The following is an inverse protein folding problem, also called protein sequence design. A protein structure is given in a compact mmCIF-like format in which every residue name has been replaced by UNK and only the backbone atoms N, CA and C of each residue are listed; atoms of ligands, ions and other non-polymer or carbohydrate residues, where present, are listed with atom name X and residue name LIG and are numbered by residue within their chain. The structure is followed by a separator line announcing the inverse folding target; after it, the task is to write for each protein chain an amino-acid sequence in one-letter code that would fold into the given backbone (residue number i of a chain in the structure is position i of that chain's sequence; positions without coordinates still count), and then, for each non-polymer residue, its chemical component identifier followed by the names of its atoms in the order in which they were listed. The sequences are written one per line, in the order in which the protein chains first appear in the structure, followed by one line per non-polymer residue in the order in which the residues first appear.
data_IF_152120529099
#
_entry.id   IF_152120529099
#
_cell.length_a   1.000
_cell.length_b   1.000
_cell.length_c   1.000
_cell.angle_alpha   90.00
_cell.angle_beta   90.00
_cell.angle_gamma   90.00
#
_symmetry.space_group_name_H-M   'P 1'
#
loop_
_entity.id
_entity.type
_entity.pdbx_description
1 polymer ?
#
# COMPACT_ATOMS: atom_id res chain seq x y z
N UNK A 1 39.01 -6.87 -57.11
CA UNK A 1 37.74 -7.59 -56.35
C UNK A 1 37.99 -8.62 -55.94
N UNK A 2 37.60 -8.57 -54.54
CA UNK A 2 37.58 -9.68 -53.33
C UNK A 2 37.69 -10.80 -53.40
N UNK A 3 38.75 -11.68 -52.77
CA UNK A 3 37.78 -12.68 -51.63
C UNK A 3 39.29 -13.20 -50.97
N UNK A 4 39.16 -12.94 -49.34
CA UNK A 4 39.43 -13.98 -48.04
C UNK A 4 39.31 -15.38 -48.58
N UNK A 5 39.97 -15.71 -47.70
CA UNK A 5 39.65 -17.38 -47.04
C UNK A 5 40.65 -16.74 -45.66
N UNK A 6 40.55 -16.80 -44.57
CA UNK A 6 41.03 -17.21 -43.22
C UNK A 6 40.24 -19.07 -42.75
N UNK A 7 41.35 -19.21 -42.60
CA UNK A 7 41.22 -20.30 -41.55
C UNK A 7 42.56 -20.57 -40.87
N UNK A 8 41.89 -20.62 -39.27
CA UNK A 8 43.26 -21.60 -38.19
C UNK A 8 41.68 -20.94 -37.22
N UNK A 9 41.74 -22.28 -36.18
CA UNK A 9 42.09 -23.40 -35.80
C UNK A 9 42.30 -23.09 -34.44
N UNK A 10 41.61 -23.27 -33.74
CA UNK A 10 41.47 -22.95 -32.30
C UNK A 10 42.63 -23.72 -31.65
N UNK A 11 43.40 -22.86 -30.87
CA UNK A 11 44.30 -23.29 -29.48
C UNK A 11 43.71 -22.85 -28.19
N UNK A 12 43.65 -23.88 -27.09
CA UNK A 12 42.86 -23.55 -25.99
C UNK A 12 44.14 -22.83 -25.06
N UNK A 13 43.26 -21.57 -24.07
CA UNK A 13 44.68 -21.25 -23.30
C UNK A 13 43.10 -21.54 -22.00
N UNK A 14 44.08 -22.59 -21.22
CA UNK A 14 43.22 -22.65 -19.84
C UNK A 14 43.85 -21.76 -18.37
N UNK A 15 42.75 -20.68 -18.07
CA UNK A 15 42.90 -20.13 -16.86
C UNK A 15 42.73 -21.17 -15.44
N UNK A 16 43.37 -21.52 -14.43
CA UNK A 16 42.30 -21.73 -13.52
C UNK A 16 42.24 -20.60 -13.40
N UNK A 17 40.94 -20.84 -12.63
CA UNK A 17 39.96 -19.93 -11.66
C UNK A 17 40.16 -20.60 -9.83
N UNK A 18 41.19 -19.56 -9.87
CA UNK A 18 40.99 -20.17 -8.21
C UNK A 18 39.57 -19.21 -7.15
N UNK A 19 38.90 -20.04 -7.19
CA UNK A 19 37.42 -20.08 -6.07
C UNK A 19 37.76 -19.15 -4.66
N UNK A 20 37.61 -17.69 -5.47
CA UNK A 20 37.67 -16.70 -4.22
C UNK A 20 35.91 -17.14 -3.12
N UNK A 21 35.85 -18.41 -2.46
CA UNK A 21 34.35 -18.45 -1.52
C UNK A 21 34.41 -16.86 -0.75
N UNK A 22 33.57 -16.32 -0.90
CA UNK A 22 33.19 -14.92 -0.50
C UNK A 22 32.21 -15.70 0.25
N UNK A 23 32.06 -15.60 1.42
CA UNK A 23 30.90 -15.61 2.30
C UNK A 23 29.89 -14.68 1.87
N UNK A 24 28.68 -15.07 1.17
CA UNK A 24 27.23 -14.55 1.01
C UNK A 24 26.82 -14.37 2.17
N UNK A 25 27.12 -12.77 2.52
CA UNK A 25 26.18 -12.40 3.28
C UNK A 25 25.22 -12.45 2.91
N UNK A 26 23.60 -13.50 3.46
CA UNK A 26 22.21 -13.37 3.26
C UNK A 26 21.85 -12.40 4.03
N UNK A 27 22.01 -10.75 3.62
CA UNK A 27 21.42 -10.10 4.11
C UNK A 27 19.98 -10.15 4.32
N UNK A 28 19.49 -10.72 5.43
CA UNK A 28 18.12 -11.07 5.41
C UNK A 28 17.73 -9.66 5.53
N UNK A 29 17.65 -8.96 4.64
CA UNK A 29 16.22 -7.77 4.77
C UNK A 29 15.27 -8.37 5.16
N UNK A 30 14.57 -8.54 6.83
CA UNK A 30 13.45 -8.85 7.50
C UNK A 30 12.60 -7.56 7.11
N UNK A 31 11.72 -7.32 6.09
CA UNK A 31 10.54 -6.35 5.90
C UNK A 31 10.03 -6.64 7.32
N UNK A 32 10.29 -5.42 8.07
CA UNK A 32 9.59 -4.73 9.25
C UNK A 32 7.75 -5.09 8.90
N UNK A 33 7.18 -5.87 9.62
CA UNK A 33 5.72 -5.59 8.94
C UNK A 33 5.35 -4.40 9.86
N UNK A 34 5.10 -3.22 9.10
CA UNK A 34 4.58 -2.24 9.32
C UNK A 34 3.94 -2.51 10.93
N UNK A 35 3.97 -1.67 11.63
CA UNK A 35 2.94 -1.63 12.93
C UNK A 35 1.54 -1.52 12.57
N UNK A 36 0.22 -2.09 12.62
CA UNK A 36 -0.70 -1.99 12.17
C UNK A 36 -1.49 -0.19 13.07
N UNK A 37 -1.48 0.50 12.75
CA UNK A 37 -2.37 1.67 13.41
C UNK A 37 -3.66 1.54 14.17
N UNK A 38 -3.53 2.15 15.23
CA UNK A 38 -5.16 2.15 16.33
C UNK A 38 -5.52 3.12 15.64
N UNK A 39 -6.97 2.71 15.16
CA UNK A 39 -8.19 4.38 15.28
C UNK A 39 -8.78 4.07 16.73
N UNK A 40 -8.31 4.05 17.78
CA UNK A 40 -8.82 4.32 19.24
C UNK A 40 -9.30 5.82 19.17
N UNK A 41 -10.78 5.73 19.31
CA UNK A 41 -11.27 7.26 19.56
C UNK A 41 -12.67 7.17 18.78
N UNK A 42 -12.85 8.70 18.53
CA UNK A 42 -13.96 8.74 17.67
C UNK A 42 -13.39 9.31 16.23
N UNK A 43 -14.20 8.75 15.50
CA UNK A 43 -14.12 9.34 13.75
C UNK A 43 -14.52 10.58 14.13
N UNK A 44 -13.54 11.72 13.36
CA UNK A 44 -14.19 12.92 13.20
C UNK A 44 -14.57 12.86 11.56
N UNK A 45 -14.08 12.30 10.30
CA UNK A 45 -14.92 11.83 9.32
C UNK A 45 -15.34 10.44 9.30
N UNK A 46 -16.60 10.14 8.52
CA UNK A 46 -17.01 8.79 8.09
C UNK A 46 -17.75 9.20 6.52
N UNK A 47 -17.19 7.93 5.71
CA UNK A 47 -18.03 8.25 4.36
C UNK A 47 -18.41 6.76 4.07
N UNK A 48 -19.39 6.02 3.64
CA UNK A 48 -20.06 5.08 2.84
C UNK A 48 -19.12 5.04 1.56
N UNK A 49 -18.56 3.72 1.35
CA UNK A 49 -18.10 3.27 0.17
C UNK A 49 -18.94 2.78 -0.77
N UNK A 50 -19.44 3.42 -2.07
CA UNK A 50 -20.31 3.05 -2.69
C UNK A 50 -20.28 1.81 -3.22
N UNK A 51 -21.62 1.16 -3.52
CA UNK A 51 -21.53 -0.35 -3.55
C UNK A 51 -22.60 -0.20 -4.67
N UNK A 52 -22.97 -1.49 -5.30
CA UNK A 52 -23.92 -1.49 -6.21
C UNK A 52 -25.78 -1.89 -5.10
N UNK A 53 -26.22 -1.05 -5.45
CA UNK A 53 -27.18 -1.16 -4.18
C UNK A 53 -27.49 -0.72 -3.04
N UNK A 54 -26.32 -0.90 -2.21
CA UNK A 54 -25.88 -0.85 -0.66
C UNK A 54 -24.53 -0.48 -0.63
N UNK A 55 -24.21 0.19 0.39
CA UNK A 55 -22.71 0.55 0.65
C UNK A 55 -22.44 -0.64 0.17
N UNK A 56 -20.64 -1.01 0.48
CA UNK A 56 -19.96 -2.27 0.36
C UNK A 56 -18.72 -2.18 1.32
N UNK A 57 -18.92 -0.99 2.13
CA UNK A 57 -18.34 -0.67 3.08
C UNK A 57 -18.26 1.15 3.59
N UNK A 58 -17.42 1.34 4.75
CA UNK A 58 -17.20 2.33 5.39
C UNK A 58 -15.70 2.61 5.45
N UNK A 59 -15.57 4.21 5.44
CA UNK A 59 -13.89 4.59 5.10
C UNK A 59 -14.22 5.63 6.39
N UNK A 60 -13.12 5.26 7.66
CA UNK A 60 -13.56 6.74 8.66
C UNK A 60 -11.95 7.63 9.01
N UNK A 61 -12.33 8.82 9.06
CA UNK A 61 -10.97 9.37 9.52
C UNK A 61 -11.41 9.67 10.68
N UNK A 62 -9.87 9.44 11.55
CA UNK A 62 -9.42 9.46 12.63
C UNK A 62 -7.88 10.61 13.14
N UNK A 63 -8.61 11.79 13.27
CA UNK A 63 -6.94 12.95 13.51
C UNK A 63 -6.68 12.86 14.70
N UNK A 64 -7.43 13.09 16.14
CA UNK A 64 -6.95 13.37 17.23
C UNK A 64 -7.42 12.50 18.40
N UNK A 65 -6.94 11.53 19.25
CA UNK A 65 -7.56 10.71 19.88
C UNK A 65 -7.32 11.30 21.24
N UNK A 66 -8.29 12.14 22.02
CA UNK A 66 -8.19 13.02 23.36
C UNK A 66 -8.19 12.16 24.34
N UNK A 67 -8.41 10.91 24.42
CA UNK A 67 -7.82 10.11 25.69
C UNK A 67 -6.57 9.99 25.74
N UNK A 68 -5.63 9.98 24.74
CA UNK A 68 -4.60 9.27 24.81
C UNK A 68 -3.21 10.83 24.15
N UNK A 69 -4.12 11.53 24.18
CA UNK A 69 -3.29 13.17 23.43
C UNK A 69 -2.57 12.73 22.31
N UNK A 70 -2.84 11.80 21.21
CA UNK A 70 -1.94 11.43 20.32
C UNK A 70 -2.83 11.65 18.82
N UNK A 71 -1.83 12.01 18.18
CA UNK A 71 -2.00 12.43 16.67
C UNK A 71 -2.09 11.03 16.00
N UNK A 72 -3.03 10.92 15.67
CA UNK A 72 -3.67 9.51 14.88
C UNK A 72 -3.08 9.42 13.31
N UNK A 73 -3.62 10.45 12.71
CA UNK A 73 -3.55 10.55 11.21
C UNK A 73 -4.17 9.19 10.68
N UNK A 74 -5.21 8.68 11.09
CA UNK A 74 -5.22 7.09 10.23
C UNK A 74 -6.77 6.87 9.78
N UNK A 75 -7.09 6.14 8.72
CA UNK A 75 -7.95 5.73 8.22
C UNK A 75 -8.46 4.32 8.67
N UNK A 76 -9.39 4.12 9.30
CA UNK A 76 -10.19 2.79 9.30
C UNK A 76 -11.24 2.72 8.13
N UNK A 77 -10.78 1.55 7.22
CA UNK A 77 -11.58 0.65 6.53
C UNK A 77 -12.12 -0.38 6.85
N UNK A 78 -13.16 -0.49 6.61
CA UNK A 78 -14.28 -1.74 6.82
C UNK A 78 -15.23 -2.03 5.98
N UNK A 79 -15.31 -3.51 5.83
CA UNK A 79 -15.60 -4.28 4.49
C UNK A 79 -17.29 -4.09 5.25
N UNK A 80 -18.13 -4.76 3.97
CA UNK A 80 -19.72 -4.77 4.78
C UNK A 80 -19.35 -6.97 4.91
N UNK A 81 -20.13 -7.03 5.95
CA UNK A 81 -19.73 -8.89 6.20
C UNK A 81 -20.51 -9.26 4.95
N UNK A 82 -20.27 -10.89 4.74
CA UNK A 82 -21.43 -11.53 3.79
C UNK A 82 -21.98 -11.63 2.30
N UNK A 83 -21.23 -10.02 2.29
CA UNK A 83 -21.69 -10.08 0.63
C UNK A 83 -21.20 -10.21 -0.62
N UNK A 84 -19.47 -10.95 0.17
CA UNK A 84 -19.08 -11.67 -1.46
C UNK A 84 -17.99 -10.81 -1.76
N UNK A 85 -18.17 -9.25 -1.81
CA UNK A 85 -17.49 -8.03 -2.40
C UNK A 85 -16.52 -7.97 -1.20
N UNK A 86 -15.53 -6.45 -1.89
CA UNK A 86 -14.39 -6.15 -0.97
C UNK A 86 -14.21 -4.74 -1.23
N UNK A 87 -13.28 -4.25 -0.55
CA UNK A 87 -13.29 -2.80 -0.40
C UNK A 87 -11.42 -2.44 -0.42
N UNK A 88 -11.09 -1.31 -1.49
CA UNK A 88 -9.75 -1.38 -1.03
C UNK A 88 -9.89 0.06 -0.68
N UNK A 89 -8.70 1.00 -0.36
CA UNK A 89 -8.66 2.72 0.01
C UNK A 89 -7.55 2.78 -0.37
N UNK A 90 -7.28 4.16 -1.29
CA UNK A 90 -6.06 4.68 -1.52
C UNK A 90 -5.84 6.02 -1.04
N UNK A 91 -4.70 6.30 -0.43
CA UNK A 91 -4.40 7.63 0.38
C UNK A 91 -3.12 7.83 -0.56
N UNK A 92 -3.43 9.50 -0.66
CA UNK A 92 -2.12 10.82 -0.80
C UNK A 92 -1.93 11.35 0.03
N UNK A 93 -0.61 11.47 1.13
CA UNK A 93 -0.40 12.44 2.08
C UNK A 93 0.31 13.47 0.96
N UNK A 94 -0.35 14.77 1.02
CA UNK A 94 0.26 15.81 0.13
C UNK A 94 1.66 16.32 0.98
N UNK A 95 1.30 16.19 2.49
CA UNK A 95 2.96 16.75 3.07
C UNK A 95 4.04 16.18 2.55
N UNK A 96 3.94 14.92 2.95
CA UNK A 96 5.33 13.73 2.40
C UNK A 96 5.35 13.21 1.02
N UNK A 97 4.05 13.65 0.43
CA UNK A 97 4.17 12.70 -1.42
C UNK A 97 3.68 11.24 -1.37
N UNK A 98 4.03 10.87 -0.17
CA UNK A 98 3.80 8.99 -0.03
C UNK A 98 2.34 8.75 -0.20
N UNK A 99 2.11 7.62 -1.48
CA UNK A 99 1.07 6.99 -1.28
C UNK A 99 0.95 5.73 -0.26
N UNK A 100 -0.19 5.85 0.40
CA UNK A 100 -0.43 4.49 0.90
C UNK A 100 -1.49 3.47 0.38
N UNK A 101 -1.73 2.13 0.14
CA UNK A 101 -3.14 1.82 0.03
C UNK A 101 -3.76 0.27 0.70
N UNK A 102 -4.60 0.27 0.79
CA UNK A 102 -5.07 -0.94 1.45
C UNK A 102 -6.16 -1.84 0.95
N UNK A 103 -6.42 -3.10 1.10
CA UNK A 103 -7.39 -4.17 0.30
C UNK A 103 -7.78 -4.97 1.26
N UNK A 104 -9.18 -5.02 2.07
CA UNK A 104 -9.76 -5.89 2.58
C UNK A 104 -10.69 -6.84 2.06
N UNK A 105 -11.39 -7.68 2.96
CA UNK A 105 -12.25 -8.76 2.34
C UNK A 105 -13.20 -9.51 3.61
N UNK A 106 -14.10 -9.29 3.06
CA UNK A 106 -15.14 -10.52 3.98
C UNK A 106 -15.46 -10.10 5.21
N UNK A 107 -15.80 -8.67 5.43
CA UNK A 107 -15.78 -7.79 6.68
C UNK A 107 -15.22 -7.44 7.17
N UNK A 108 -14.04 -7.75 7.18
CA UNK A 108 -13.04 -7.30 7.86
C UNK A 108 -12.53 -5.66 7.86
N UNK A 109 -11.54 -5.43 8.94
CA UNK A 109 -11.58 -4.22 9.43
C UNK A 109 -10.23 -3.79 9.54
N UNK A 110 -9.75 -2.90 9.31
CA UNK A 110 -7.91 -2.34 9.27
C UNK A 110 -8.18 -0.49 9.75
N UNK A 111 -6.86 -0.52 9.73
CA UNK A 111 -6.90 0.91 10.36
C UNK A 111 -5.24 0.99 9.78
N UNK A 112 -5.01 1.61 9.17
CA UNK A 112 -3.97 2.62 8.21
C UNK A 112 -3.98 3.94 8.38
N UNK A 113 -2.03 3.93 9.53
CA UNK A 113 -2.00 5.42 9.14
C UNK A 113 -1.30 5.69 8.15
N UNK A 114 -1.57 7.47 8.09
CA UNK A 114 -0.87 8.04 6.57
C UNK A 114 0.32 8.45 6.71
N UNK A 115 0.76 8.53 8.52
CA UNK A 115 1.86 9.34 8.81
C UNK A 115 1.64 10.84 9.19
N UNK A 116 1.97 11.79 9.67
CA UNK A 116 1.79 12.58 9.71
C UNK A 116 1.79 13.80 9.20
N UNK A 117 0.55 14.05 8.97
CA UNK A 117 -0.62 15.59 8.47
C UNK A 117 -0.39 16.77 8.99
N UNK A 118 0.49 17.97 8.60
CA UNK A 118 0.56 18.98 9.28
C UNK A 118 -0.68 19.56 9.16
N UNK A 119 -0.91 20.96 10.13
CA UNK A 119 -2.13 21.58 10.25
C UNK A 119 -2.01 22.34 8.94
N UNK A 120 -2.99 22.73 8.24
CA UNK A 120 -3.50 23.15 7.00
C UNK A 120 -2.79 22.70 5.98
N UNK A 121 -2.42 21.49 5.52
CA UNK A 121 -2.13 20.43 5.04
C UNK A 121 -3.07 19.44 4.66
N UNK A 122 -3.11 18.21 3.72
CA UNK A 122 -4.50 17.99 3.63
C UNK A 122 -3.47 16.22 2.89
N UNK A 123 -4.70 15.29 2.86
CA UNK A 123 -4.71 14.25 2.54
C UNK A 123 -5.77 14.00 1.35
N UNK A 124 -5.32 13.31 -0.03
CA UNK A 124 -6.71 12.89 -0.92
C UNK A 124 -6.85 11.20 -0.64
N UNK A 125 -7.92 10.86 -0.49
CA UNK A 125 -8.10 9.48 -0.51
C UNK A 125 -9.44 9.26 -1.49
N UNK A 126 -8.79 7.84 -1.95
CA UNK A 126 -10.21 7.26 -2.76
C UNK A 126 -10.37 5.81 -2.50
N UNK A 127 -11.54 5.37 -2.28
CA UNK A 127 -11.96 4.24 -1.61
C UNK A 127 -12.88 3.28 -2.46
N UNK A 128 -12.79 2.27 -3.02
CA UNK A 128 -13.33 1.45 -4.07
C UNK A 128 -14.03 0.12 -3.62
N UNK A 129 -15.18 -0.16 -3.93
CA UNK A 129 -15.78 -1.66 -4.24
C UNK A 129 -15.10 -2.60 -4.68
N UNK A 130 -15.28 -3.35 -5.06
CA UNK A 130 -14.47 -5.07 -5.84
C UNK A 130 -15.67 -5.89 -5.55
N UNK A 131 -15.90 -5.99 -7.06
CA UNK A 131 -16.58 -7.63 -7.50
C UNK A 131 -15.86 -8.29 -8.05
N UNK A 132 -15.68 -9.88 -8.24
CA UNK A 132 -14.88 -10.81 -8.78
C UNK A 132 -13.27 -10.20 -8.97
N UNK A 133 -12.72 -9.61 -8.33
CA UNK A 133 -11.55 -8.84 -8.68
C UNK A 133 -11.35 -7.55 -9.39
N UNK A 134 -12.76 -7.10 -9.85
CA UNK A 134 -12.76 -5.94 -10.41
C UNK A 134 -13.49 -4.44 -9.76
N UNK A 135 -12.72 -3.42 -10.07
CA UNK A 135 -13.27 -1.86 -9.14
C UNK A 135 -14.99 -2.13 -9.83
N UNK A 136 -15.92 -1.86 -8.88
CA UNK A 136 -17.20 -1.70 -9.11
C UNK A 136 -17.38 -0.07 -9.32
N UNK A 137 -17.86 0.77 -8.02
CA UNK A 137 -17.54 1.89 -8.01
C UNK A 137 -16.55 2.59 -6.79
N UNK A 138 -15.82 3.66 -7.19
CA UNK A 138 -15.23 4.27 -6.23
C UNK A 138 -15.62 6.01 -5.74
N UNK A 139 -15.16 6.49 -4.67
CA UNK A 139 -15.56 7.31 -3.94
C UNK A 139 -14.00 8.04 -3.62
N UNK A 140 -14.05 9.40 -3.85
CA UNK A 140 -13.12 10.05 -3.33
C UNK A 140 -13.05 11.59 -2.59
N UNK A 141 -12.51 11.76 -1.92
CA UNK A 141 -12.50 13.37 -1.17
C UNK A 141 -10.81 13.91 -1.23
N UNK A 142 -10.79 14.87 0.19
CA UNK A 142 -10.34 15.38 0.82
C UNK A 142 -10.08 15.76 1.96
N UNK A 143 -9.17 15.76 2.75
CA UNK A 143 -9.49 16.02 4.44
C UNK A 143 -7.96 16.77 4.89
N UNK A 144 -8.47 17.96 5.52
CA UNK A 144 -7.53 18.86 5.43
C UNK A 144 -7.36 19.31 7.19
N UNK A 145 -6.32 19.35 7.96
CA UNK A 145 -6.17 19.62 8.89
C UNK A 145 -5.52 21.03 9.48
#
# INVERSE_FOLDING_TARGET
MMKNRMFAGLAIVAFAATAFSAPALVTTTAQAADAQASCRGRAEGAWNVPGDGDPAGTVRWHDYNQDTGDDQDNFELADKPGDGKSVSLRVKNHATGKEYYEHIYSGATVCMGVGNVPNGDYVYWSACSWDDGAIVECRSGTITE
#
